data_IF_261744665222
#
_entry.id   IF_261744665222
#
_cell.length_a   1.000
_cell.length_b   1.000
_cell.length_c   1.000
_cell.angle_alpha   90.00
_cell.angle_beta   90.00
_cell.angle_gamma   90.00
#
_symmetry.space_group_name_H-M   'P 1'
#
loop_
_entity.id
_entity.type
_entity.pdbx_description
1 polymer ?
#
# COMPACT_ATOMS: atom_id res chain seq x y z
N UNK A 1 -11.96 20.11 -13.04
CA UNK A 1 -11.60 19.04 -12.47
C UNK A 1 -10.98 19.48 -10.86
N UNK A 2 -12.04 18.60 -9.58
CA UNK A 2 -11.47 19.57 -8.35
C UNK A 2 -10.55 17.79 -7.68
N UNK A 3 -9.59 17.66 -7.11
CA UNK A 3 -9.06 16.97 -6.60
C UNK A 3 -9.15 17.42 -4.64
N UNK A 4 -8.97 16.56 -3.40
CA UNK A 4 -8.76 16.95 -2.45
C UNK A 4 -7.84 15.85 -1.88
N UNK A 5 -7.27 16.43 -0.57
CA UNK A 5 -6.30 15.47 0.06
C UNK A 5 -6.90 14.29 0.03
N UNK A 6 -6.27 13.07 0.29
CA UNK A 6 -6.84 12.00 0.74
C UNK A 6 -7.61 11.59 1.98
N UNK A 7 -6.67 12.46 2.76
CA UNK A 7 -7.50 11.98 4.26
C UNK A 7 -8.73 13.08 4.74
N UNK A 8 -9.22 13.89 3.47
CA UNK A 8 -10.29 15.17 3.72
C UNK A 8 -11.75 14.27 3.86
N UNK A 9 -12.46 14.98 4.56
CA UNK A 9 -13.78 14.39 4.77
C UNK A 9 -13.74 12.83 5.64
N UNK A 10 -15.54 12.44 6.11
CA UNK A 10 -15.37 11.32 6.71
C UNK A 10 -15.50 9.97 6.23
N UNK A 11 -15.10 9.33 6.83
CA UNK A 11 -15.20 7.74 6.13
C UNK A 11 -16.21 7.07 5.76
N UNK A 12 -16.26 6.49 4.18
CA UNK A 12 -17.50 6.31 4.10
C UNK A 12 -18.29 4.75 4.69
N UNK A 13 -18.81 4.32 5.72
CA UNK A 13 -19.08 3.59 6.69
C UNK A 13 -20.25 2.90 5.41
N UNK A 14 -19.91 1.81 4.56
CA UNK A 14 -20.89 1.43 4.00
C UNK A 14 -21.16 -0.26 4.57
N UNK A 15 -21.15 -0.30 5.52
CA UNK A 15 -21.56 -1.94 6.50
C UNK A 15 -22.34 -1.55 7.39
N UNK A 16 -23.19 -2.16 7.59
CA UNK A 16 -24.01 -2.53 8.88
C UNK A 16 -23.20 -2.88 10.02
N UNK A 17 -22.36 -2.88 10.62
CA UNK A 17 -21.90 -3.20 12.11
C UNK A 17 -21.32 -4.42 12.11
N UNK A 18 -21.16 -5.21 11.27
CA UNK A 18 -20.55 -6.34 11.87
C UNK A 18 -19.19 -6.81 12.12
N UNK A 19 -18.77 -6.08 11.93
CA UNK A 19 -17.23 -6.34 11.84
C UNK A 19 -16.91 -4.86 12.94
N UNK A 20 -16.01 -4.99 13.74
CA UNK A 20 -15.03 -4.32 14.51
C UNK A 20 -14.08 -3.12 13.97
N UNK A 21 -14.04 -2.34 14.48
CA UNK A 21 -13.45 -1.29 13.79
C UNK A 21 -12.06 -1.57 13.81
N UNK A 22 -11.16 -1.06 13.10
CA UNK A 22 -9.74 -0.95 12.66
C UNK A 22 -9.34 -0.73 13.72
N UNK A 23 -8.07 -1.50 14.69
CA UNK A 23 -7.03 -1.08 15.42
C UNK A 23 -6.35 0.45 14.98
N UNK A 24 -6.17 0.42 14.06
CA UNK A 24 -5.57 1.58 13.43
C UNK A 24 -6.59 2.75 13.12
N UNK A 25 -7.44 2.74 13.21
CA UNK A 25 -8.53 4.08 13.05
C UNK A 25 -8.47 3.73 11.43
N UNK A 26 -9.25 5.65 10.73
CA UNK A 26 -9.38 5.60 9.51
C UNK A 26 -8.51 6.93 9.25
N UNK A 27 -8.11 6.44 7.49
CA UNK A 27 -7.09 7.49 7.31
C UNK A 27 -7.72 8.79 7.10
N UNK A 28 -9.13 8.89 7.32
CA UNK A 28 -10.06 9.94 7.12
C UNK A 28 -10.10 10.89 8.52
N UNK A 29 -9.94 12.32 8.51
CA UNK A 29 -9.59 13.42 9.55
C UNK A 29 -10.91 13.87 9.86
N UNK A 30 -12.24 13.24 8.96
CA UNK A 30 -13.80 14.02 9.61
C UNK A 30 -14.43 15.42 8.46
N UNK A 31 -12.68 15.70 8.32
CA UNK A 31 -13.30 17.42 8.20
C UNK A 31 -12.45 17.42 6.80
N UNK A 32 -12.99 18.80 5.97
CA UNK A 32 -12.35 18.99 5.01
C UNK A 32 -10.91 19.37 4.92
N UNK A 33 -9.59 18.90 4.80
CA UNK A 33 -8.74 19.35 4.92
C UNK A 33 -8.49 20.88 3.76
N UNK A 34 -7.85 22.10 3.48
CA UNK A 34 -7.41 23.18 2.47
C UNK A 34 -6.71 22.21 1.59
N UNK A 35 -5.46 21.39 1.50
CA UNK A 35 -4.82 21.11 0.31
C UNK A 35 -5.66 20.31 -1.03
N UNK A 36 -5.97 20.85 -1.91
CA UNK A 36 -6.28 20.85 -2.94
C UNK A 36 -5.39 20.72 -4.51
N UNK A 37 -6.26 20.24 -5.23
CA UNK A 37 -5.71 20.48 -7.00
C UNK A 37 -6.74 20.66 -7.51
N UNK A 38 -7.01 21.90 -8.05
CA UNK A 38 -7.84 22.42 -9.21
C UNK A 38 -7.48 21.96 -10.66
N UNK A 39 -7.83 20.99 -12.03
CA UNK A 39 -7.82 21.33 -13.01
C UNK A 39 -8.88 22.52 -13.83
N UNK A 40 -7.85 22.84 -14.57
CA UNK A 40 -8.86 24.19 -15.54
C UNK A 40 -8.50 23.70 -17.07
N UNK A 41 -9.04 22.87 -17.71
CA UNK A 41 -9.07 22.53 -19.32
C UNK A 41 -9.84 23.33 -20.58
N UNK A 42 -8.93 24.37 -20.93
CA UNK A 42 -9.47 25.10 -22.11
C UNK A 42 -8.80 24.84 -23.57
N UNK A 43 -9.73 24.75 -24.24
CA UNK A 43 -8.95 25.04 -25.76
C UNK A 43 -7.97 24.22 -25.58
N UNK A 44 -7.50 23.38 -25.25
CA UNK A 44 -6.36 22.59 -25.49
C UNK A 44 -5.01 22.87 -24.39
N UNK A 45 -5.61 23.95 -23.53
CA UNK A 45 -4.40 24.66 -22.61
C UNK A 45 -5.13 23.86 -20.97
N UNK A 46 -3.58 23.61 -20.43
CA UNK A 46 -4.22 22.87 -19.01
C UNK A 46 -3.34 23.35 -18.31
N UNK A 47 -4.65 24.28 -17.18
CA UNK A 47 -3.89 25.18 -16.13
C UNK A 47 -3.60 24.54 -14.29
N UNK A 48 -3.45 23.86 -13.97
CA UNK A 48 -3.40 23.38 -12.61
C UNK A 48 -3.01 24.11 -11.63
N UNK A 49 -3.95 24.84 -10.62
CA UNK A 49 -3.90 25.16 -9.46
C UNK A 49 -3.80 24.58 -7.99
N UNK A 50 -2.74 24.36 -7.30
CA UNK A 50 -2.07 23.57 -6.03
C UNK A 50 -1.62 24.41 -5.05
N UNK A 51 -3.04 24.05 -3.99
CA UNK A 51 -2.31 24.12 -3.05
C UNK A 51 -1.95 23.06 -1.44
N UNK A 52 -0.77 23.15 -1.34
CA UNK A 52 0.20 21.96 -0.50
C UNK A 52 -0.29 22.22 0.90
N UNK A 53 -1.23 23.08 1.50
CA UNK A 53 -1.25 23.69 2.95
C UNK A 53 -2.36 22.83 3.46
N UNK A 54 -1.85 21.93 4.65
CA UNK A 54 -2.86 21.01 5.10
C UNK A 54 -2.25 21.41 6.69
N UNK A 55 -3.87 22.37 6.85
CA UNK A 55 -3.61 22.70 8.46
C UNK A 55 -4.52 21.73 9.49
N UNK A 56 -5.33 20.81 9.20
CA UNK A 56 -5.82 19.70 10.28
C UNK A 56 -5.22 18.50 10.01
N UNK A 57 -4.08 18.83 9.38
CA UNK A 57 -3.35 17.25 9.95
C UNK A 57 -1.92 17.18 9.81
N UNK A 58 -0.95 16.31 10.19
CA UNK A 58 0.49 16.20 10.24
C UNK A 58 0.17 15.25 9.04
N UNK A 59 1.74 15.32 8.99
CA UNK A 59 2.59 14.55 7.53
C UNK A 59 2.75 13.27 8.27
N UNK A 60 1.15 11.98 8.14
CA UNK A 60 1.71 10.65 8.29
C UNK A 60 2.16 9.76 7.73
N UNK A 61 3.42 9.19 8.05
CA UNK A 61 3.96 8.73 6.97
C UNK A 61 3.19 7.19 6.72
N UNK A 62 2.81 6.73 8.15
CA UNK A 62 1.72 5.87 7.73
C UNK A 62 0.41 5.71 7.29
N UNK A 63 0.06 6.49 6.93
CA UNK A 63 -1.64 6.90 6.56
C UNK A 63 -1.32 7.39 4.63
N UNK A 64 0.44 7.23 4.26
CA UNK A 64 0.39 7.52 3.06
C UNK A 64 0.46 5.79 1.69
N UNK A 65 0.16 6.26 1.22
CA UNK A 65 -0.07 5.19 0.03
C UNK A 65 1.20 4.18 -0.03
N UNK A 66 1.63 3.45 -0.74
CA UNK A 66 3.17 2.97 -1.26
C UNK A 66 3.33 3.14 -2.69
N UNK A 67 4.21 3.51 -2.76
CA UNK A 67 5.00 3.75 -3.88
C UNK A 67 4.62 2.61 -5.25
N UNK A 68 4.29 3.50 -6.24
CA UNK A 68 3.84 2.10 -7.69
C UNK A 68 5.19 0.97 -7.62
N UNK A 69 6.56 2.03 -7.39
CA UNK A 69 7.83 0.98 -7.97
C UNK A 69 8.06 0.30 -6.52
N UNK A 70 7.80 0.13 -5.55
CA UNK A 70 7.75 -0.55 -3.99
C UNK A 70 6.55 -1.38 -4.46
N UNK A 71 5.22 -1.49 -4.52
CA UNK A 71 4.10 -2.36 -4.81
C UNK A 71 4.77 -2.94 -6.02
N UNK A 72 5.40 -2.61 -7.14
CA UNK A 72 6.03 -3.63 -8.28
C UNK A 72 6.99 -4.50 -7.62
N UNK A 73 8.28 -3.97 -6.72
CA UNK A 73 8.71 -4.78 -6.62
C UNK A 73 8.79 -6.03 -5.47
N UNK A 74 7.75 -5.70 -4.25
CA UNK A 74 7.43 -5.99 -3.75
C UNK A 74 5.65 -7.65 -4.70
N UNK A 75 5.51 -6.84 -5.45
CA UNK A 75 4.34 -7.77 -6.24
C UNK A 75 5.62 -9.10 -7.33
N UNK A 76 6.80 -8.48 -7.79
CA UNK A 76 8.28 -9.26 -8.34
C UNK A 76 8.49 -10.26 -7.26
N UNK A 77 8.58 -10.04 -6.33
CA UNK A 77 9.15 -10.99 -5.25
C UNK A 77 8.37 -12.14 -5.02
N UNK A 78 6.90 -11.93 -5.03
CA UNK A 78 5.64 -12.54 -5.09
C UNK A 78 5.38 -13.46 -5.75
N UNK A 79 5.13 -13.30 -6.96
CA UNK A 79 5.41 -13.66 -8.34
C UNK A 79 6.14 -14.81 -8.70
N UNK A 80 7.65 -14.57 -7.68
CA UNK A 80 8.86 -15.34 -8.19
C UNK A 80 8.79 -16.52 -6.74
N UNK A 81 7.52 -16.60 -6.35
CA UNK A 81 7.62 -17.36 -4.69
C UNK A 81 8.03 -17.45 -3.57
N UNK A 82 8.31 -16.05 -3.20
CA UNK A 82 9.47 -15.51 -2.07
C UNK A 82 7.90 -15.58 -1.01
N UNK A 83 8.14 -16.39 0.08
CA UNK A 83 7.30 -16.00 1.24
C UNK A 83 7.35 -15.02 1.56
N UNK A 84 6.12 -14.96 2.39
CA UNK A 84 5.54 -12.88 2.56
C UNK A 84 6.54 -12.49 3.78
N UNK A 85 6.69 -13.38 4.87
CA UNK A 85 7.35 -12.92 6.18
C UNK A 85 8.77 -12.69 5.48
N UNK A 86 9.89 -13.45 4.64
CA UNK A 86 11.09 -13.37 4.32
C UNK A 86 10.66 -11.78 3.58
N UNK A 87 9.86 -11.48 3.02
CA UNK A 87 9.40 -10.15 1.93
C UNK A 87 9.82 -9.04 3.17
N UNK A 88 9.03 -9.26 4.36
CA UNK A 88 8.77 -7.99 5.33
C UNK A 88 10.53 -8.08 6.15
N UNK A 89 11.04 -9.40 6.68
CA UNK A 89 12.50 -9.44 6.99
C UNK A 89 13.13 -8.58 5.78
N UNK A 90 12.91 -9.10 4.83
CA UNK A 90 14.40 -8.01 4.01
C UNK A 90 14.33 -6.70 3.73
N UNK A 91 12.85 -6.18 4.04
CA UNK A 91 12.49 -4.95 3.72
C UNK A 91 13.27 -3.81 5.01
N UNK A 92 12.81 -4.53 6.34
CA UNK A 92 13.10 -4.60 7.65
C UNK A 92 14.91 -4.79 7.94
N UNK A 93 15.39 -5.09 7.72
CA UNK A 93 16.89 -5.16 7.29
C UNK A 93 17.30 -4.47 6.06
N UNK A 94 16.74 -3.70 5.56
CA UNK A 94 17.65 -3.09 4.15
C UNK A 94 17.33 -1.78 4.89
N UNK A 95 18.92 -1.35 5.00
CA UNK A 95 19.27 -0.19 5.58
C UNK A 95 18.91 0.78 5.62
N UNK A 96 18.18 1.49 6.65
CA UNK A 96 17.71 2.75 6.73
C UNK A 96 19.04 3.89 6.60
N UNK A 97 18.78 4.78 5.26
CA UNK A 97 19.51 5.60 5.34
C UNK A 97 19.16 6.32 6.75
N UNK A 98 19.98 7.00 7.53
CA UNK A 98 20.14 7.59 8.80
C UNK A 98 19.32 8.43 9.13
N UNK A 99 18.70 9.06 8.20
CA UNK A 99 17.40 10.20 8.15
C UNK A 99 15.96 10.39 7.27
N UNK A 100 15.81 9.17 7.13
CA UNK A 100 14.20 8.79 6.59
C UNK A 100 13.75 7.52 6.48
N UNK A 101 12.72 7.15 7.51
CA UNK A 101 11.58 6.11 7.85
C UNK A 101 10.33 6.49 6.63
N UNK A 102 10.89 5.73 5.32
CA UNK A 102 9.64 5.82 4.31
C UNK A 102 8.77 4.90 4.30
N UNK A 103 7.75 4.92 3.85
CA UNK A 103 6.48 3.98 3.92
C UNK A 103 6.45 2.77 3.82
N UNK A 104 7.60 2.20 2.87
CA UNK A 104 7.96 1.08 2.55
C UNK A 104 8.42 0.36 4.10
N UNK A 105 9.20 0.70 5.01
CA UNK A 105 9.54 0.13 6.20
C UNK A 105 8.07 0.20 6.70
N UNK A 106 7.01 0.53 7.06
CA UNK A 106 6.09 0.51 7.66
C UNK A 106 4.70 -0.45 6.87
N UNK A 107 5.29 -1.26 6.32
CA UNK A 107 5.22 -2.00 5.69
C UNK A 107 4.16 -3.45 6.77
N UNK A 108 3.25 -3.98 6.70
CA UNK A 108 2.38 -5.15 7.40
C UNK A 108 2.07 -5.82 6.61
N UNK A 109 2.00 -7.35 6.48
CA UNK A 109 1.43 -9.00 6.24
C UNK A 109 0.01 -8.13 5.13
N UNK A 110 -0.71 -7.42 5.84
CA UNK A 110 -1.89 -6.93 5.18
C UNK A 110 -1.51 -6.20 3.86
N UNK A 111 -0.72 -4.89 3.79
CA UNK A 111 -0.18 -4.77 2.45
C UNK A 111 0.38 -5.34 1.58
N UNK A 112 1.36 -6.45 1.84
CA UNK A 112 1.52 -7.89 1.17
C UNK A 112 0.26 -8.27 0.13
N UNK A 113 -0.64 -8.78 1.54
CA UNK A 113 -1.90 -8.92 0.63
C UNK A 113 -2.57 -8.56 -0.02
N UNK A 114 -2.75 -7.28 0.09
CA UNK A 114 -3.59 -6.50 -1.14
C UNK A 114 -2.94 -6.13 -2.31
N UNK A 115 -1.49 -6.19 -2.41
CA UNK A 115 -0.32 -6.08 -3.41
C UNK A 115 -0.66 -7.49 -4.29
N UNK A 116 -0.92 -8.73 -3.67
CA UNK A 116 -0.63 -9.92 -4.41
C UNK A 116 -2.61 -10.39 -4.92
N UNK A 117 -3.31 -9.29 -3.71
CA UNK A 117 -5.35 -9.40 -5.01
C UNK A 117 -4.39 -8.36 -6.21
N UNK A 118 -4.37 -7.08 -6.11
CA UNK A 118 -4.23 -5.64 -6.83
C UNK A 118 -3.41 -6.58 -7.96
N UNK A 119 -2.12 -7.20 -8.05
CA UNK A 119 -1.83 -7.80 -8.99
C UNK A 119 -2.01 -9.08 -9.85
N UNK A 120 -3.55 -10.00 -8.98
CA UNK A 120 -3.89 -10.80 -9.28
C UNK A 120 -2.80 -12.14 -9.15
N UNK A 121 -2.11 -12.17 -8.03
CA UNK A 121 -0.92 -13.25 -8.17
C UNK A 121 -1.78 -13.92 -7.05
N UNK A 122 -2.20 -15.44 -7.95
CA UNK A 122 -2.66 -16.29 -7.66
C UNK A 122 -1.78 -17.62 -6.60
N UNK A 123 -0.08 -17.38 -6.69
CA UNK A 123 0.70 -18.97 -6.45
C UNK A 123 0.68 -19.15 -4.89
N UNK A 124 0.45 -19.69 -4.67
CA UNK A 124 0.51 -20.85 -3.27
C UNK A 124 1.95 -20.66 -3.03
N UNK A 125 2.68 -19.57 -2.58
CA UNK A 125 4.06 -19.42 -2.47
C UNK A 125 4.57 -20.82 -1.67
N UNK A 126 3.67 -21.23 -0.81
CA UNK A 126 4.32 -22.58 0.42
C UNK A 126 3.34 -23.74 0.42
N UNK A 127 3.85 -24.45 -0.33
CA UNK A 127 3.22 -25.72 0.02
C UNK A 127 3.35 -26.71 1.31
N UNK A 128 4.65 -26.11 1.93
CA UNK A 128 5.39 -27.01 3.10
C UNK A 128 6.37 -25.65 3.76
N UNK A 129 6.58 -25.83 4.77
CA UNK A 129 6.85 -25.14 5.77
C UNK A 129 8.31 -25.36 5.67
N UNK A 130 9.10 -26.50 5.23
CA UNK A 130 10.29 -26.23 4.44
C UNK A 130 10.65 -25.73 3.10
N UNK A 131 11.46 -25.06 3.00
CA UNK A 131 11.48 -24.97 1.16
C UNK A 131 12.24 -25.92 0.52
N UNK A 132 12.78 -26.52 1.14
CA UNK A 132 13.27 -27.95 0.00
C UNK A 132 12.06 -28.88 0.14
N UNK A 133 11.34 -28.91 0.67
CA UNK A 133 10.30 -29.91 0.49
C UNK A 133 9.25 -29.03 -0.36
N UNK A 134 9.15 -28.20 -0.16
CA UNK A 134 8.21 -27.32 -1.45
C UNK A 134 8.64 -27.53 -2.51
N UNK A 135 10.05 -26.80 -2.78
CA UNK A 135 10.62 -27.15 -4.28
C UNK A 135 10.10 -28.26 -4.78
N UNK A 136 10.44 -29.61 -4.30
CA UNK A 136 10.16 -30.68 -4.04
C UNK A 136 8.76 -31.34 -4.45
N UNK A 137 8.06 -30.68 -4.09
CA UNK A 137 6.63 -30.74 -4.21
C UNK A 137 6.26 -30.35 -5.65
N UNK A 138 7.05 -29.30 -5.80
CA UNK A 138 6.81 -28.51 -7.08
C UNK A 138 7.22 -29.49 -8.23
N UNK A 139 8.60 -29.78 -8.41
CA UNK A 139 9.37 -30.42 -9.46
C UNK A 139 8.42 -31.88 -9.83
N UNK A 140 7.84 -32.26 -8.67
CA UNK A 140 7.10 -33.90 -8.59
C UNK A 140 6.33 -33.62 -9.60
N UNK A 141 5.25 -32.70 -9.51
CA UNK A 141 3.49 -32.10 -9.81
C UNK A 141 3.77 -31.68 -11.48
N UNK A 142 5.43 -31.36 -12.04
CA UNK A 142 5.74 -31.33 -13.29
C UNK A 142 6.25 -32.13 -14.23
N UNK A 143 5.94 -33.35 -13.60
CA UNK A 143 6.77 -34.57 -14.13
C UNK A 143 5.70 -35.86 -14.38
#
# INVERSE_FOLDING_TARGET
MYFFCHRSFSQRTTRKGHRSTKSCGTVKIGHACPSNIKVHIQNSKLTVQYCNTHLSHTHEIGKQRLFVEDRSKIAGKLSLGVPVNKILEDIRSSNVESDSIKRIHLIEKKDIHNIKRDYNISYATKRHENDLISVNLWVKEMI
#
